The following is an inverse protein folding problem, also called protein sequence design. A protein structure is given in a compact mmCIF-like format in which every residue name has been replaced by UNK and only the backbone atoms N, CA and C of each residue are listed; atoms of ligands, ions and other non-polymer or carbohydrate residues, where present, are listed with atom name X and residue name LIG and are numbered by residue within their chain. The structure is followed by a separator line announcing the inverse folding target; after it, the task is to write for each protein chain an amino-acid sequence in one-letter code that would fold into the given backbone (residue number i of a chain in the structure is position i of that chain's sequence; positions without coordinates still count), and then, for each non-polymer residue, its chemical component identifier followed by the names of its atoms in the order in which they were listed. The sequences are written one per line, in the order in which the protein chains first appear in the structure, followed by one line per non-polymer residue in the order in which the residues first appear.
data_IF_687055462791
#
_entry.id   IF_687055462791
#
_cell.length_a   1.000
_cell.length_b   1.000
_cell.length_c   1.000
_cell.angle_alpha   90.00
_cell.angle_beta   90.00
_cell.angle_gamma   90.00
#
_symmetry.space_group_name_H-M   'P 1'
#
loop_
_entity.id
_entity.type
_entity.pdbx_description
1 polymer ?
#
# COMPACT_ATOMS: atom_id res chain seq x y z
N UNK A 1 1.21 3.98 -2.69
CA UNK A 1 0.98 5.19 -1.29
C UNK A 1 -0.02 5.64 -1.77
N UNK A 2 -0.96 6.04 -0.45
CA UNK A 2 -2.03 6.79 -0.14
C UNK A 2 -1.84 7.19 0.79
N UNK A 3 -1.93 8.36 0.55
CA UNK A 3 -1.98 9.63 2.60
C UNK A 3 -3.49 9.87 2.56
N UNK A 4 -4.33 9.42 3.86
CA UNK A 4 -5.41 10.66 4.02
C UNK A 4 -5.13 10.84 5.20
N UNK A 5 -6.13 11.52 5.58
CA UNK A 5 -6.49 11.99 6.79
C UNK A 5 -7.55 11.13 7.59
N UNK A 6 -7.01 10.73 8.40
CA UNK A 6 -7.99 9.80 9.70
C UNK A 6 -7.94 8.06 9.12
N UNK A 7 -7.91 8.08 10.81
CA UNK A 7 -7.88 6.19 10.56
C UNK A 7 -9.10 5.51 9.81
N UNK A 8 -10.21 5.94 9.99
CA UNK A 8 -11.52 5.16 9.47
C UNK A 8 -11.10 5.05 7.81
N UNK A 9 -10.57 6.81 7.46
CA UNK A 9 -9.91 6.89 6.04
C UNK A 9 -8.84 5.80 5.34
N UNK A 10 -7.89 5.69 6.65
CA UNK A 10 -6.98 4.96 5.48
C UNK A 10 -7.35 3.52 5.61
N UNK A 11 -7.76 2.36 6.61
CA UNK A 11 -8.68 1.35 6.82
C UNK A 11 -9.65 1.39 5.45
N UNK A 12 -10.17 2.10 5.36
CA UNK A 12 -11.02 2.02 3.87
C UNK A 12 -10.72 1.82 2.61
N UNK A 13 -9.66 2.75 2.80
CA UNK A 13 -9.05 2.86 1.40
C UNK A 13 -7.77 1.80 1.18
N UNK A 14 -7.19 1.05 2.55
CA UNK A 14 -6.56 0.09 2.41
C UNK A 14 -7.63 -1.13 1.83
N UNK A 15 -8.75 -1.20 2.91
CA UNK A 15 -9.72 -2.64 2.39
C UNK A 15 -9.85 -2.57 0.70
N UNK A 16 -10.19 -1.38 0.30
CA UNK A 16 -10.84 -1.29 -1.17
C UNK A 16 -9.48 -1.57 -2.35
N UNK A 17 -8.10 -0.84 -1.77
CA UNK A 17 -7.19 -1.64 -2.52
C UNK A 17 -6.38 -3.25 -2.31
N UNK A 18 -6.45 -3.96 -1.73
CA UNK A 18 -6.70 -4.93 -1.28
C UNK A 18 -7.69 -5.92 -2.21
N UNK A 19 -9.20 -5.47 -2.23
CA UNK A 19 -10.13 -6.32 -2.43
C UNK A 19 -9.88 -5.43 -3.67
N UNK A 20 -9.73 -5.14 -5.13
CA UNK A 20 -9.73 -4.64 -6.14
C UNK A 20 -8.12 -5.28 -7.11
N UNK A 21 -7.45 -5.56 -6.60
CA UNK A 21 -6.11 -5.83 -7.45
C UNK A 21 -5.45 -6.74 -6.51
N UNK A 22 -4.08 -7.37 -7.49
CA UNK A 22 -3.60 -8.04 -6.40
C UNK A 22 -2.24 -7.00 -5.97
N UNK A 23 -2.74 -7.02 -4.69
CA UNK A 23 -2.02 -6.10 -4.26
C UNK A 23 -1.30 -6.56 -2.45
N UNK A 24 -0.15 -5.89 -2.15
CA UNK A 24 -0.05 -6.59 -0.88
C UNK A 24 -0.19 -5.00 0.06
N UNK A 25 -1.28 -4.84 1.07
CA UNK A 25 -1.10 -3.66 2.33
C UNK A 25 0.23 -4.45 3.01
N UNK A 26 1.43 -3.43 2.56
CA UNK A 26 2.42 -3.66 3.88
C UNK A 26 2.80 -3.27 5.10
N UNK A 27 1.87 -1.83 4.90
CA UNK A 27 1.94 -1.38 6.36
C UNK A 27 1.46 -0.15 6.56
N UNK A 28 1.49 0.75 7.10
CA UNK A 28 0.73 2.10 7.74
C UNK A 28 1.51 3.11 8.22
N UNK A 29 2.08 3.88 7.55
CA UNK A 29 2.95 4.71 8.25
C UNK A 29 2.04 6.25 8.99
N UNK A 30 2.14 6.43 9.92
CA UNK A 30 1.53 7.57 11.24
C UNK A 30 2.16 8.88 10.89
N UNK A 31 2.16 9.79 10.26
CA UNK A 31 2.63 10.92 10.88
C UNK A 31 1.71 11.83 11.86
N UNK A 32 2.39 13.11 11.85
CA UNK A 32 1.26 14.10 12.86
C UNK A 32 -0.01 14.26 12.15
N UNK A 33 -0.66 14.71 13.21
CA UNK A 33 -2.33 15.02 13.20
C UNK A 33 -3.26 14.58 12.07
N UNK A 34 -3.08 13.04 12.38
CA UNK A 34 -3.88 11.96 12.08
C UNK A 34 -3.67 11.91 10.25
N UNK A 35 -2.10 12.23 9.99
CA UNK A 35 -2.28 12.02 8.73
C UNK A 35 -1.45 10.32 8.57
N UNK A 36 -1.97 9.49 7.69
CA UNK A 36 -1.79 7.91 7.63
C UNK A 36 -1.62 7.67 6.33
N UNK A 37 -0.41 7.73 5.76
CA UNK A 37 0.09 6.44 4.34
C UNK A 37 0.24 5.30 4.58
N UNK A 38 -0.86 4.97 3.41
CA UNK A 38 -1.57 3.32 3.34
C UNK A 38 0.09 2.92 2.42
N UNK A 39 0.47 1.84 2.53
CA UNK A 39 1.35 0.84 0.97
C UNK A 39 1.33 0.28 0.51
N UNK A 40 1.08 -0.14 -0.38
CA UNK A 40 0.99 -1.23 -0.61
C UNK A 40 2.09 -1.33 -1.84
N UNK A 41 2.05 -2.75 -1.95
CA UNK A 41 3.14 -3.53 -3.42
C UNK A 41 2.71 -4.63 -4.33
N UNK A 42 2.74 -4.84 -5.39
CA UNK A 42 2.42 -5.21 -6.15
C UNK A 42 2.38 -5.41 -7.52
N UNK A 43 2.51 -6.07 -8.70
CA UNK A 43 3.22 -5.45 -10.28
C UNK A 43 2.09 -4.00 -10.39
N UNK A 44 2.96 -3.57 -11.27
CA UNK A 44 2.69 -1.73 -11.59
C UNK A 44 1.07 -1.97 -12.01
N UNK A 45 0.84 -2.72 -12.87
CA UNK A 45 -0.98 -2.66 -13.33
C UNK A 45 -1.73 -2.55 -12.33
N UNK A 46 -1.60 -3.86 -11.08
CA UNK A 46 -2.12 -4.13 -9.94
C UNK A 46 -2.54 -3.40 -8.89
N UNK A 47 -1.06 -2.32 -8.94
CA UNK A 47 -0.95 -0.91 -8.21
C UNK A 47 -1.86 -0.24 -8.57
N UNK A 48 -1.31 -0.14 -9.64
CA UNK A 48 -2.67 1.14 -10.51
C UNK A 48 -4.24 0.99 -10.99
N UNK A 49 -4.52 -0.23 -10.87
CA UNK A 49 -6.06 -0.51 -9.97
C UNK A 49 -6.21 -0.65 -8.80
N UNK A 50 -5.29 -0.90 -7.62
CA UNK A 50 -5.55 -0.76 -6.60
C UNK A 50 -5.49 0.94 -6.37
N UNK A 51 -4.68 1.54 -6.40
CA UNK A 51 -5.00 3.21 -6.17
C UNK A 51 -6.01 3.58 -6.49
N UNK A 52 -6.45 3.56 -7.79
CA UNK A 52 -8.18 4.00 -8.55
C UNK A 52 -8.99 3.44 -7.21
N UNK A 53 -9.40 2.11 -6.66
CA UNK A 53 -10.01 1.71 -6.22
C UNK A 53 -9.78 2.62 -4.76
N UNK A 54 -8.86 2.48 -4.17
CA UNK A 54 -8.27 3.63 -3.11
C UNK A 54 -8.82 4.86 -3.26
N UNK A 55 -8.46 5.41 -4.03
CA UNK A 55 -9.17 6.89 -4.07
C UNK A 55 -10.81 7.10 -4.19
N UNK A 56 -11.48 6.06 -5.09
CA UNK A 56 -12.69 6.26 -5.19
C UNK A 56 -13.36 5.15 -3.35
N UNK A 57 -12.46 4.88 -3.00
CA UNK A 57 -13.39 4.00 -1.92
C UNK A 57 -13.07 5.73 -0.50
N UNK A 58 -12.23 6.75 -0.79
CA UNK A 58 -12.58 7.67 0.44
C UNK A 58 -13.70 8.39 0.26
N UNK A 59 -14.67 8.74 -1.15
CA UNK A 59 -15.73 9.20 -0.85
C UNK A 59 -16.74 8.95 0.12
N UNK A 60 -16.29 7.22 0.31
CA UNK A 60 -17.20 6.43 1.03
C UNK A 60 -17.45 6.62 2.67
N UNK A 61 -16.07 7.44 2.64
CA UNK A 61 -15.95 7.28 4.12
C UNK A 61 -16.27 9.82 4.64
N UNK A 62 -17.37 9.74 5.90
CA UNK A 62 -17.29 10.80 5.90
C UNK A 62 -16.10 11.47 6.68
N UNK A 63 -15.92 12.75 5.96
CA UNK A 63 -14.85 13.61 6.46
C UNK A 63 -13.62 12.97 6.02
N UNK A 64 -13.89 11.94 5.14
CA UNK A 64 -12.38 11.49 4.51
C UNK A 64 -11.92 12.59 3.56
N UNK A 65 -10.55 12.39 3.68
CA UNK A 65 -9.73 13.77 2.76
C UNK A 65 -8.42 12.44 2.24
N UNK A 66 -8.12 12.88 0.93
CA UNK A 66 -6.77 12.62 0.14
C UNK A 66 -5.95 13.68 0.45
N UNK A 67 -4.99 13.56 1.17
CA UNK A 67 -3.82 14.17 1.56
C UNK A 67 -2.76 14.55 0.39
N UNK A 68 -1.98 12.78 -0.29
CA UNK A 68 -1.09 12.69 -1.67
C UNK A 68 -1.39 11.46 -2.15
N UNK A 69 -0.87 11.21 -3.10
CA UNK A 69 -0.85 9.99 -3.88
C UNK A 69 0.25 9.72 -4.72
N UNK A 70 1.08 8.79 -4.99
CA UNK A 70 2.05 8.21 -5.64
C UNK A 70 2.35 7.17 -6.18
N UNK A 71 2.96 6.75 -7.33
CA UNK A 71 3.45 5.60 -7.48
C UNK A 71 4.71 5.18 -7.65
N UNK A 72 5.42 4.79 -7.26
CA UNK A 72 7.26 4.09 -7.30
C UNK A 72 6.82 2.82 -8.83
N UNK A 73 7.55 3.01 -9.80
CA UNK A 73 6.77 1.86 -10.76
C UNK A 73 7.93 0.81 -10.40
N UNK A 74 9.26 1.49 -10.50
CA UNK A 74 10.27 0.19 -10.18
C UNK A 74 11.35 0.67 -9.37
N UNK A 75 10.66 0.36 -7.31
CA UNK A 75 11.18 0.92 -6.65
C UNK A 75 13.37 0.36 -6.75
N UNK A 76 14.00 1.10 -6.94
CA UNK A 76 15.72 0.82 -6.50
C UNK A 76 15.72 -0.16 -5.22
N UNK A 77 16.68 -0.83 -5.49
CA UNK A 77 16.69 -2.73 -4.69
C UNK A 77 17.03 -1.47 -3.29
N UNK A 78 18.10 -0.97 -3.02
CA UNK A 78 18.04 0.32 -1.87
C UNK A 78 17.03 0.61 -1.05
N UNK A 79 15.95 0.73 -2.01
CA UNK A 79 15.00 1.56 -1.13
C UNK A 79 14.13 0.63 -0.02
N UNK A 80 14.26 -0.66 -0.26
CA UNK A 80 13.80 -1.61 1.13
C UNK A 80 14.23 -1.63 2.04
N UNK A 81 15.54 -1.47 2.15
CA UNK A 81 16.13 -0.95 3.27
C UNK A 81 15.57 0.18 4.41
N UNK A 82 15.29 1.42 3.20
CA UNK A 82 14.78 2.50 4.38
C UNK A 82 13.12 2.94 4.11
N UNK A 83 12.25 2.00 3.94
CA UNK A 83 10.76 1.91 3.89
C UNK A 83 10.13 0.61 4.25
N UNK A 84 9.36 1.14 5.50
CA UNK A 84 8.96 -0.39 6.59
C UNK A 84 8.39 -1.02 5.12
N UNK A 85 9.23 -1.93 4.26
CA UNK A 85 8.19 -2.32 3.22
C UNK A 85 9.15 -3.97 3.79
N UNK A 86 9.92 -3.64 4.66
CA UNK A 86 11.41 -4.87 4.83
C UNK A 86 10.43 -6.06 5.88
N UNK A 87 9.00 -5.72 5.97
CA UNK A 87 8.14 -6.97 6.89
C UNK A 87 7.62 -7.97 5.92
N UNK A 88 8.37 -8.12 4.94
CA UNK A 88 8.09 -9.08 3.90
C UNK A 88 8.22 -10.42 4.69
N UNK A 89 9.14 -10.90 5.63
CA UNK A 89 9.46 -11.73 6.20
C UNK A 89 8.12 -12.11 7.40
N UNK A 90 7.73 -11.35 8.06
CA UNK A 90 6.41 -11.45 8.63
C UNK A 90 4.91 -12.16 7.93
N UNK A 91 5.49 -11.13 7.07
CA UNK A 91 4.06 -11.71 5.60
C UNK A 91 4.37 -13.27 5.29
N UNK A 92 5.30 -13.62 4.81
CA UNK A 92 5.87 -15.18 4.80
C UNK A 92 5.71 -15.60 5.84
N UNK A 93 5.98 -15.54 6.79
CA UNK A 93 5.83 -16.43 8.60
C UNK A 93 4.15 -16.73 8.51
N UNK A 94 3.59 -15.96 8.24
CA UNK A 94 1.73 -15.74 8.14
C UNK A 94 1.30 -16.80 7.14
N UNK A 95 2.58 -17.22 6.17
CA UNK A 95 1.99 -18.70 4.92
C UNK A 95 0.78 -17.32 3.85
N UNK A 96 0.89 -15.94 3.88
CA UNK A 96 -0.15 -15.10 3.38
C UNK A 96 -0.05 -15.63 1.91
N UNK A 97 1.30 -15.09 1.52
CA UNK A 97 1.65 -14.59 0.14
C UNK A 97 2.99 -14.76 -0.76
N UNK A 98 3.64 -16.10 -0.65
CA UNK A 98 4.43 -16.25 -1.11
C UNK A 98 4.78 -15.54 -2.92
N UNK A 99 3.45 -16.26 -3.20
CA UNK A 99 3.50 -15.00 -5.17
C UNK A 99 3.59 -13.95 -5.37
N UNK A 100 3.25 -13.28 -4.23
CA UNK A 100 3.01 -11.95 -4.27
C UNK A 100 3.77 -10.96 -3.45
N UNK A 101 4.56 -11.78 -2.68
CA UNK A 101 5.94 -11.17 -1.89
C UNK A 101 6.76 -11.14 -2.84
N UNK A 102 6.84 -11.94 -4.05
CA UNK A 102 8.12 -12.23 -5.14
C UNK A 102 7.72 -10.55 -6.50
N UNK A 103 6.41 -10.24 -6.02
CA UNK A 103 5.99 -9.05 -7.13
C UNK A 103 6.38 -7.72 -6.61
N UNK A 104 6.87 -6.69 -7.17
CA UNK A 104 7.85 -6.90 -8.32
C UNK A 104 8.83 -8.02 -8.17
N UNK A 105 9.39 -8.79 -9.09
CA UNK A 105 10.58 -9.73 -9.32
C UNK A 105 11.94 -8.90 -8.09
N UNK A 106 12.11 -10.01 -6.91
CA UNK A 106 12.86 -9.42 -5.88
C UNK A 106 14.55 -8.34 -6.45
N UNK A 107 14.51 -6.93 -5.94
CA UNK A 107 15.26 -6.01 -6.89
C UNK A 107 16.84 -6.55 -7.57
N UNK A 108 17.14 -7.43 -6.43
CA UNK A 108 18.35 -7.88 -6.25
C UNK A 108 18.84 -8.90 -7.21
N UNK A 109 17.87 -9.27 -7.96
CA UNK A 109 18.02 -9.82 -9.33
C UNK A 109 18.12 -9.65 -10.62
#
# INVERSE_FOLDING_TARGET
MIEVLGVPTALEVADAMCKAAQVICVGFENTDLGRITVLIRGPVAEVETAVAAGLAAIRRVNGGELLSVHVIARPHANLEAVLPLGDSQTLVSLGRIDSIIRFPPPLSA
#
